data_IF_555140311264
#
_entry.id   IF_555140311264
#
_cell.length_a   1.000
_cell.length_b   1.000
_cell.length_c   1.000
_cell.angle_alpha   90.00
_cell.angle_beta   90.00
_cell.angle_gamma   90.00
#
_symmetry.space_group_name_H-M   'P 1'
#
loop_
_entity.id
_entity.type
_entity.pdbx_description
1 polymer ?
#
# COMPACT_ATOMS: atom_id res chain seq x y z
N UNK A 1 2.06 9.26 4.66
CA UNK A 1 2.31 8.27 5.73
C UNK A 1 3.55 9.01 6.58
N UNK A 2 4.21 9.97 6.23
CA UNK A 2 5.27 10.24 6.95
C UNK A 2 4.34 11.69 7.98
N UNK A 3 3.68 12.16 7.60
CA UNK A 3 2.70 12.61 8.37
C UNK A 3 2.05 12.08 9.90
N UNK A 4 2.16 10.20 9.92
CA UNK A 4 1.44 9.52 10.35
C UNK A 4 2.47 8.56 11.44
N UNK A 5 3.69 9.18 11.28
CA UNK A 5 4.97 8.28 11.77
C UNK A 5 5.10 8.69 13.35
N UNK A 6 4.44 7.75 13.96
CA UNK A 6 4.65 8.39 15.67
C UNK A 6 2.77 8.35 16.08
N UNK A 7 1.82 8.31 15.16
CA UNK A 7 0.71 8.52 15.27
C UNK A 7 -0.21 7.61 15.71
N UNK A 8 0.46 6.50 15.49
CA UNK A 8 -0.35 4.99 15.76
C UNK A 8 -0.05 4.30 16.80
N UNK A 9 -0.74 4.25 17.99
CA UNK A 9 -0.68 3.69 18.79
C UNK A 9 -0.10 1.90 18.65
N UNK A 10 -0.74 0.95 17.99
CA UNK A 10 -0.36 -0.16 18.01
C UNK A 10 -1.20 -0.74 16.40
N UNK A 11 0.15 -1.94 16.20
CA UNK A 11 -0.68 -2.44 15.22
C UNK A 11 -1.98 -2.73 14.44
N UNK A 12 -2.75 -2.73 15.19
CA UNK A 12 -4.62 -2.83 14.44
C UNK A 12 -4.93 -1.16 14.42
N UNK A 13 -4.19 -0.23 14.67
CA UNK A 13 -4.88 0.83 14.35
C UNK A 13 -3.98 1.00 12.90
N UNK A 14 -2.56 1.01 12.54
CA UNK A 14 -1.88 0.72 11.57
C UNK A 14 -2.28 -0.01 10.63
N UNK A 15 -2.76 -0.89 10.71
CA UNK A 15 -4.02 -2.28 9.86
C UNK A 15 -5.34 -1.55 9.39
N UNK A 16 -5.68 -0.64 10.03
CA UNK A 16 -7.11 -0.31 9.73
C UNK A 16 -6.77 0.86 8.54
N UNK A 17 -5.64 1.97 8.62
CA UNK A 17 -5.27 2.79 8.44
C UNK A 17 -4.71 2.67 7.15
N UNK A 18 -3.79 1.23 6.81
CA UNK A 18 -3.44 1.04 5.08
C UNK A 18 -4.48 0.48 4.66
N UNK A 19 -5.31 -0.52 5.42
CA UNK A 19 -6.16 -1.24 4.31
C UNK A 19 -7.71 -0.01 4.18
N UNK A 20 -7.70 1.07 4.98
CA UNK A 20 -8.71 1.96 4.19
C UNK A 20 -7.97 2.77 3.34
N UNK A 21 -6.64 3.10 3.09
CA UNK A 21 -5.82 4.06 2.37
C UNK A 21 -5.82 3.44 1.02
N UNK A 22 -5.12 1.63 1.02
CA UNK A 22 -5.61 0.97 -0.26
C UNK A 22 -6.57 0.91 -1.22
N UNK A 23 -7.45 0.84 -0.21
CA UNK A 23 -8.89 0.98 -0.87
C UNK A 23 -9.27 1.99 -1.55
N UNK A 24 -8.99 2.98 -1.26
CA UNK A 24 -9.24 4.45 -2.22
C UNK A 24 -8.83 4.05 -3.84
N UNK A 25 -7.81 3.11 -4.00
CA UNK A 25 -7.43 2.52 -5.27
C UNK A 25 -8.15 1.10 -5.85
N UNK A 26 -9.12 0.45 -4.98
CA UNK A 26 -9.45 -0.16 -5.40
C UNK A 26 -10.64 0.47 -6.18
N UNK A 27 -11.60 -0.59 -7.00
CA UNK A 27 -12.48 -0.70 -7.85
C UNK A 27 -13.79 -1.76 -6.75
N UNK A 28 -14.58 -1.08 -6.26
CA UNK A 28 -15.60 -1.78 -5.62
C UNK A 28 -16.62 -2.64 -6.34
N UNK A 29 -16.83 -2.76 -7.86
CA UNK A 29 -17.43 -2.89 -8.18
C UNK A 29 -16.59 -3.40 -10.31
N UNK A 30 -15.71 -4.31 -9.91
CA UNK A 30 -14.40 -4.37 -10.88
C UNK A 30 -14.41 -4.74 -12.00
N UNK A 31 -15.92 -5.98 -12.05
CA UNK A 31 -17.07 -6.58 -13.39
C UNK A 31 -17.62 -5.34 -14.37
N UNK A 32 -18.04 -4.76 -13.56
CA UNK A 32 -19.03 -3.63 -14.49
C UNK A 32 -18.80 -2.17 -14.31
N UNK A 33 -17.79 -1.93 -14.11
CA UNK A 33 -16.77 -0.80 -14.58
C UNK A 33 -16.40 -0.35 -15.61
N UNK A 34 -16.53 0.94 -16.16
CA UNK A 34 -15.91 1.65 -16.81
C UNK A 34 -14.16 1.61 -17.09
N UNK A 35 -13.79 1.85 -18.54
CA UNK A 35 -12.31 2.02 -18.45
C UNK A 35 -11.28 3.16 -17.83
N UNK A 36 -12.67 4.26 -17.73
CA UNK A 36 -12.10 5.39 -16.74
C UNK A 36 -12.24 5.21 -15.47
N UNK A 37 -12.93 4.47 -15.31
CA UNK A 37 -13.15 4.41 -13.58
C UNK A 37 -11.59 3.54 -13.30
N UNK A 38 -11.54 2.22 -13.93
CA UNK A 38 -10.73 1.01 -13.60
C UNK A 38 -8.90 1.96 -13.73
N UNK A 39 -8.96 3.12 -14.76
CA UNK A 39 -7.90 3.72 -15.01
C UNK A 39 -7.38 4.89 -13.21
N UNK A 40 -8.50 5.24 -12.96
CA UNK A 40 -8.86 6.29 -11.68
C UNK A 40 -8.09 4.98 -10.56
N UNK A 41 -8.93 3.70 -10.75
CA UNK A 41 -9.03 2.53 -9.54
C UNK A 41 -8.13 1.77 -10.32
N UNK A 42 -7.53 0.98 -10.22
CA UNK A 42 -6.21 0.19 -11.04
C UNK A 42 -6.45 -1.27 -10.50
N UNK A 43 -6.39 -1.27 -8.72
CA UNK A 43 -6.92 -2.31 -8.49
C UNK A 43 -8.35 -3.06 -8.36
N UNK A 44 -8.41 -4.53 -8.76
CA UNK A 44 -9.71 -4.74 -8.35
C UNK A 44 -9.75 -5.56 -7.74
N UNK A 45 -8.94 -5.51 -6.45
CA UNK A 45 -8.61 -6.09 -5.44
C UNK A 45 -7.44 -5.54 -4.25
N UNK A 46 -7.00 -5.05 -3.04
CA UNK A 46 -6.29 -5.37 -2.08
C UNK A 46 -6.43 -5.47 -0.89
N UNK A 47 -5.31 -5.88 -0.24
CA UNK A 47 -5.33 -6.58 1.08
C UNK A 47 -3.74 -5.94 1.63
N UNK A 48 -4.10 -5.06 3.10
CA UNK A 48 -2.30 -5.74 3.73
C UNK A 48 -2.27 -5.97 4.95
N UNK A 49 -1.72 -6.83 5.05
CA UNK A 49 -1.08 -7.62 6.80
C UNK A 49 -0.37 -6.91 7.12
N UNK A 50 0.02 -6.04 8.29
CA UNK A 50 0.38 -5.35 9.11
C UNK A 50 0.79 -6.94 10.38
N UNK A 51 1.94 -6.99 10.47
CA UNK A 51 2.94 -7.92 11.59
C UNK A 51 4.06 -6.83 12.33
N UNK A 52 3.99 -7.19 13.61
CA UNK A 52 4.48 -6.84 14.79
C UNK A 52 6.71 -7.86 14.27
N UNK A 53 7.16 -6.57 14.17
CA UNK A 53 8.68 -7.31 13.62
C UNK A 53 9.08 -7.72 15.33
N UNK A 54 9.37 -9.05 15.50
CA UNK A 54 9.98 -9.52 16.69
C UNK A 54 11.20 -8.77 17.15
N UNK A 55 11.42 -8.89 18.39
CA UNK A 55 12.91 -8.10 18.69
C UNK A 55 12.93 -6.77 18.71
N UNK A 56 12.01 -5.70 18.26
CA UNK A 56 12.49 -4.33 17.63
C UNK A 56 10.20 -3.78 18.23
N UNK A 57 10.53 -3.41 19.64
CA UNK A 57 8.92 -3.36 19.59
C UNK A 57 8.89 -1.51 18.73
N UNK A 58 7.46 -1.50 18.48
CA UNK A 58 7.22 0.13 17.70
C UNK A 58 7.76 -0.36 16.29
N UNK A 59 8.38 -1.38 15.69
CA UNK A 59 8.65 -1.57 14.79
C UNK A 59 7.55 -2.63 14.08
N UNK A 60 6.88 -2.39 12.87
CA UNK A 60 5.89 -3.11 12.12
C UNK A 60 6.55 -3.23 10.48
N UNK A 61 5.70 -4.26 10.26
CA UNK A 61 6.09 -4.70 9.05
C UNK A 61 4.89 -4.86 7.90
N UNK A 62 4.73 -3.83 6.93
CA UNK A 62 3.28 -4.29 6.21
C UNK A 62 3.30 -5.35 4.69
N UNK A 63 2.75 -6.18 4.66
CA UNK A 63 2.52 -6.78 3.93
C UNK A 63 1.46 -6.65 2.63
N UNK A 64 1.57 -5.90 1.38
CA UNK A 64 0.48 -5.61 0.67
C UNK A 64 0.41 -6.79 -0.58
N UNK A 65 -1.01 -7.56 -0.87
CA UNK A 65 -1.18 -8.04 -1.53
C UNK A 65 -2.67 -7.48 -2.91
N UNK A 66 -1.88 -7.03 -4.04
CA UNK A 66 -2.97 -5.86 -4.77
C UNK A 66 -2.80 -7.06 -6.10
N UNK A 67 -4.75 -6.88 -6.33
CA UNK A 67 -5.04 -7.74 -7.49
C UNK A 67 -5.13 -6.41 -8.76
N UNK A 68 -4.45 -6.24 -9.75
CA UNK A 68 -4.70 -5.53 -10.84
C UNK A 68 -6.04 -6.10 -11.41
N UNK A 69 -6.90 -4.98 -12.13
CA UNK A 69 -8.01 -5.22 -13.22
C UNK A 69 -6.97 -6.15 -14.10
N UNK A 70 -6.25 -5.27 -14.80
CA UNK A 70 -5.80 -6.29 -16.30
C UNK A 70 -4.28 -7.14 -15.77
N UNK A 71 -3.90 -8.00 -16.60
CA UNK A 71 -2.77 -9.08 -16.33
C UNK A 71 -1.90 -8.31 -16.91
N UNK A 72 -1.03 -7.91 -16.03
CA UNK A 72 0.43 -7.25 -15.95
C UNK A 72 1.10 -8.64 -16.03
N UNK A 73 1.89 -8.90 -17.95
CA UNK A 73 2.75 -9.97 -17.96
C UNK A 73 4.09 -9.70 -16.53
N UNK A 74 4.07 -8.87 -16.57
CA UNK A 74 5.28 -8.94 -15.17
C UNK A 74 5.38 -7.51 -14.55
N UNK A 75 5.28 -7.50 -12.87
CA UNK A 75 5.51 -6.18 -12.30
C UNK A 75 5.76 -7.05 -10.94
N UNK A 76 7.31 -6.72 -10.52
CA UNK A 76 7.62 -7.13 -9.54
C UNK A 76 7.53 -5.60 -8.44
N UNK A 77 6.51 -5.40 -7.68
CA UNK A 77 6.49 -3.90 -6.97
C UNK A 77 7.27 -4.48 -5.91
N UNK A 78 7.90 -3.61 -5.65
CA UNK A 78 8.80 -3.87 -3.87
C UNK A 78 8.67 -2.27 -3.47
N UNK A 79 7.31 -1.95 -2.74
CA UNK A 79 7.40 -0.69 -1.81
C UNK A 79 8.47 -0.65 -0.88
N UNK A 80 8.85 0.14 -0.72
CA UNK A 80 10.58 0.27 0.30
C UNK A 80 9.93 1.69 1.02
N UNK A 81 9.81 1.74 2.28
CA UNK A 81 9.90 3.27 2.82
C UNK A 81 10.90 3.30 3.28
N UNK A 82 11.33 4.61 2.53
CA UNK A 82 13.14 5.09 2.97
C UNK A 82 12.99 6.62 3.41
N UNK A 83 14.04 6.81 4.43
CA UNK A 83 13.76 8.70 5.11
C UNK A 83 14.00 9.25 4.12
N UNK A 84 15.14 8.94 3.06
CA UNK A 84 15.64 9.73 1.43
C UNK A 84 15.67 8.91 0.60
N UNK A 85 14.19 9.33 -0.53
CA UNK A 85 14.28 8.72 -1.62
C UNK A 85 15.68 8.92 -2.45
N UNK A 86 15.81 7.16 -2.71
CA UNK A 86 17.19 7.08 -3.79
C UNK A 86 16.86 8.02 -4.70
N UNK A 87 15.91 8.28 -5.41
CA UNK A 87 15.59 8.84 -6.91
C UNK A 87 16.06 10.40 -6.53
N UNK A 88 16.50 10.73 -5.37
CA UNK A 88 16.71 12.40 -5.38
C UNK A 88 18.22 12.74 -4.96
N UNK A 89 19.22 11.20 -4.87
CA UNK A 89 20.13 10.84 -4.42
C UNK A 89 21.36 11.97 -5.53
N UNK A 90 20.76 11.99 -7.34
CA UNK A 90 21.38 12.35 -8.16
C UNK A 90 21.79 13.98 -8.61
N UNK A 91 20.89 14.58 -7.54
CA UNK A 91 20.45 16.21 -7.80
C UNK A 91 21.56 16.84 -6.57
N UNK A 92 22.40 16.65 -5.79
CA UNK A 92 23.19 17.51 -5.29
C UNK A 92 24.69 17.19 -6.05
#
# INVERSE_FOLDING_TARGET
MRDKIGSFKERDEMQRWLNDWVMNYVDGDPANSSLETKARRPLAAAEVIVEEVEGNPGYYQAKFFLRPHFQLEGLTVSLRMVAKLPSLKDVA
#
